data_IF_467037329532
#
_entry.id   IF_467037329532
#
_cell.length_a   1.000
_cell.length_b   1.000
_cell.length_c   1.000
_cell.angle_alpha   90.00
_cell.angle_beta   90.00
_cell.angle_gamma   90.00
#
_symmetry.space_group_name_H-M   'P 1'
#
loop_
_entity.id
_entity.type
_entity.pdbx_description
1 polymer ?
#
# COMPACT_ATOMS: atom_id res chain seq x y z
N UNK A 1 -5.52 0.52 -4.67
CA UNK A 1 -5.02 1.81 -4.04
C UNK A 1 -3.77 1.47 -3.20
N UNK A 2 -2.27 1.88 -3.27
CA UNK A 2 -1.13 1.78 -2.53
C UNK A 2 -1.07 3.22 -1.93
N UNK A 3 -0.43 3.08 -0.57
CA UNK A 3 0.10 4.53 0.24
C UNK A 3 1.42 4.04 0.89
N UNK A 4 2.18 4.66 0.84
CA UNK A 4 3.46 4.37 1.92
C UNK A 4 3.65 5.59 2.48
N UNK A 5 3.99 4.97 4.13
CA UNK A 5 4.27 6.15 4.95
C UNK A 5 6.06 5.60 5.08
N UNK A 6 6.53 6.69 6.21
CA UNK A 6 8.18 6.57 6.70
C UNK A 6 8.51 4.95 6.96
N UNK A 7 7.31 4.30 8.18
CA UNK A 7 7.76 2.99 8.28
C UNK A 7 6.64 1.32 7.83
N UNK A 8 5.64 2.08 7.24
CA UNK A 8 4.39 0.97 6.76
C UNK A 8 3.62 1.52 5.41
N UNK A 9 3.79 0.61 4.75
CA UNK A 9 3.18 0.75 3.24
C UNK A 9 1.80 0.10 3.90
N UNK A 10 0.95 0.45 2.79
CA UNK A 10 -0.63 0.17 3.07
C UNK A 10 -1.01 0.03 1.71
N UNK A 11 -1.81 -1.24 1.35
CA UNK A 11 -2.52 -1.28 0.32
C UNK A 11 -4.45 -1.21 0.71
N UNK A 12 -5.15 -0.38 -0.38
CA UNK A 12 -6.57 -0.94 -0.35
C UNK A 12 -6.85 -1.99 -1.43
N UNK A 13 -7.33 -3.07 -0.93
CA UNK A 13 -7.74 -4.16 -2.21
C UNK A 13 -9.28 -4.25 -2.32
N UNK A 14 -9.89 -3.32 -3.18
CA UNK A 14 -10.91 -2.96 -3.96
C UNK A 14 -11.77 -3.56 -4.63
N UNK A 15 -13.12 -3.65 -4.81
CA UNK A 15 -13.87 -4.23 -6.20
C UNK A 15 -14.66 -3.16 -6.33
N UNK A 16 -14.79 -3.34 -7.67
CA UNK A 16 -15.43 -2.69 -8.58
C UNK A 16 -17.12 -2.99 -8.95
N UNK A 17 -18.39 -2.52 -8.20
CA UNK A 17 -19.16 -2.76 -8.47
C UNK A 17 -20.52 -1.29 -8.84
N UNK A 18 -21.27 -1.42 -9.63
CA UNK A 18 -21.97 -0.21 -10.39
C UNK A 18 -21.22 0.69 -10.64
N UNK A 19 -20.53 0.45 -11.59
CA UNK A 19 -19.33 1.83 -11.33
C UNK A 19 -18.31 2.24 -10.48
N UNK A 20 -19.08 2.15 -9.10
CA UNK A 20 -18.51 2.83 -7.54
C UNK A 20 -17.44 1.63 -7.64
N UNK A 21 -16.18 1.97 -7.18
CA UNK A 21 -15.02 1.20 -6.27
C UNK A 21 -15.50 1.15 -5.11
N UNK A 22 -15.63 -0.12 -4.03
CA UNK A 22 -15.94 -0.51 -3.35
C UNK A 22 -14.45 -1.19 -2.61
N UNK A 23 -14.05 -0.70 -1.31
CA UNK A 23 -12.83 -1.17 -0.70
C UNK A 23 -13.47 -2.76 -0.13
N UNK A 24 -12.97 -3.94 0.01
CA UNK A 24 -13.00 -4.95 0.46
C UNK A 24 -12.19 -5.38 1.37
N UNK A 25 -11.00 -5.00 1.70
CA UNK A 25 -9.62 -5.38 2.44
C UNK A 25 -8.98 -4.03 2.46
N UNK A 26 -8.09 -4.15 3.46
CA UNK A 26 -7.34 -3.04 3.63
C UNK A 26 -6.02 -4.21 4.44
N UNK A 27 -4.63 -3.60 3.60
CA UNK A 27 -3.45 -4.74 4.21
C UNK A 27 -2.52 -2.99 4.36
N UNK A 28 -2.06 -4.08 5.44
CA UNK A 28 -0.67 -2.93 5.50
C UNK A 28 0.54 -3.96 6.10
N UNK A 29 1.48 -3.94 6.42
CA UNK A 29 3.18 -4.15 5.97
C UNK A 29 3.97 -3.08 6.77
N UNK A 30 4.71 -3.38 7.76
CA UNK A 30 5.81 -2.39 8.72
C UNK A 30 7.55 -2.67 7.26
N UNK A 31 7.65 -1.97 7.40
CA UNK A 31 8.98 -2.13 6.48
C UNK A 31 10.23 -2.28 7.58
N UNK A 32 10.97 -3.03 7.21
CA UNK A 32 12.22 -3.85 7.93
C UNK A 32 13.59 -2.63 7.63
N UNK A 33 14.22 -2.55 8.97
CA UNK A 33 15.02 -1.67 8.65
C UNK A 33 15.79 -1.28 7.27
N UNK A 34 16.19 -2.02 6.33
CA UNK A 34 16.82 -2.13 4.65
C UNK A 34 15.58 -1.53 4.07
N UNK A 35 14.16 -1.53 4.49
CA UNK A 35 13.36 -1.15 3.86
C UNK A 35 12.91 0.49 4.07
N UNK A 36 13.46 0.78 4.86
CA UNK A 36 13.24 2.01 5.49
C UNK A 36 13.91 3.08 4.97
N UNK A 37 15.15 2.46 4.04
CA UNK A 37 16.28 3.47 4.20
C UNK A 37 15.70 3.73 2.37
N UNK A 38 14.61 3.11 1.81
CA UNK A 38 14.02 3.13 0.01
C UNK A 38 13.19 4.85 0.19
N UNK A 39 13.47 5.03 -1.35
CA UNK A 39 13.02 6.07 -1.83
C UNK A 39 11.20 5.67 -1.42
N UNK A 40 10.56 6.90 -1.81
CA UNK A 40 9.00 6.86 -1.64
C UNK A 40 8.34 5.82 -2.74
N UNK A 41 9.14 6.12 -4.27
CA UNK A 41 8.74 5.26 -5.30
C UNK A 41 9.25 3.61 -5.20
N UNK A 42 9.67 3.74 -4.23
CA UNK A 42 10.66 1.85 -4.13
C UNK A 42 9.69 1.68 -2.89
N UNK A 43 9.64 2.45 -1.97
CA UNK A 43 8.26 1.72 -0.79
C UNK A 43 6.96 1.44 -1.57
N UNK A 44 6.66 2.58 -2.11
CA UNK A 44 4.97 1.91 -2.85
C UNK A 44 5.34 1.26 -4.00
N UNK A 45 6.03 0.48 -4.86
CA UNK A 45 6.18 -0.57 -5.57
C UNK A 45 6.38 -1.63 -4.71
N UNK A 46 6.54 -1.71 -3.63
CA UNK A 46 6.79 -3.16 -2.76
C UNK A 46 5.50 -3.38 -2.34
N UNK A 47 4.20 -2.54 -2.33
CA UNK A 47 3.30 -2.44 -1.82
C UNK A 47 2.09 -3.05 -3.15
N UNK A 48 2.94 -3.73 -4.40
CA UNK A 48 1.86 -3.68 -5.46
C UNK A 48 2.85 -5.58 -5.59
#
# INVERSE_FOLDING_TARGET
MCDASDFVVGAVLGQRHDKVFHSIYYASKTLNESQLNYTTTEKELLAV
#
